data_IF_321834252415
#
_entry.id   IF_321834252415
#
_cell.length_a   1.000
_cell.length_b   1.000
_cell.length_c   1.000
_cell.angle_alpha   90.00
_cell.angle_beta   90.00
_cell.angle_gamma   90.00
#
_symmetry.space_group_name_H-M   'P 1'
#
loop_
_entity.id
_entity.type
_entity.pdbx_description
1 polymer ?
#
# COMPACT_ATOMS: atom_id res chain seq x y z
N UNK A 1 -27.04 13.10 -4.75
CA UNK A 1 -26.01 11.81 -6.11
C UNK A 1 -26.31 13.29 -7.06
N UNK A 2 -24.91 13.45 -7.81
CA UNK A 2 -24.95 13.98 -8.79
C UNK A 2 -24.27 13.29 -9.64
N UNK A 3 -25.10 12.74 -10.30
CA UNK A 3 -24.81 11.70 -11.61
C UNK A 3 -24.15 12.53 -12.79
N UNK A 4 -23.01 12.64 -12.87
CA UNK A 4 -22.66 13.61 -14.05
C UNK A 4 -21.73 12.02 -14.87
N UNK A 5 -23.01 11.42 -15.54
CA UNK A 5 -22.57 10.38 -16.54
C UNK A 5 -22.83 11.29 -17.89
N UNK A 6 -21.42 11.44 -18.74
CA UNK A 6 -20.94 11.53 -19.80
C UNK A 6 -20.10 9.96 -20.40
N UNK A 7 -21.19 9.76 -21.23
CA UNK A 7 -21.22 8.39 -21.71
C UNK A 7 -20.67 8.75 -23.04
N UNK A 8 -19.48 8.63 -23.57
CA UNK A 8 -18.75 8.52 -24.70
C UNK A 8 -18.38 7.29 -24.93
N UNK A 9 -18.31 6.55 -25.25
CA UNK A 9 -18.07 4.71 -25.82
C UNK A 9 -16.93 4.22 -25.22
N UNK A 10 -16.33 4.73 -24.17
CA UNK A 10 -15.00 4.03 -23.15
C UNK A 10 -14.55 4.80 -22.06
N UNK A 11 -14.81 5.95 -21.36
CA UNK A 11 -15.15 6.46 -20.40
C UNK A 11 -15.61 5.99 -19.65
N UNK A 12 -15.94 6.43 -18.28
CA UNK A 12 -16.77 6.53 -17.23
C UNK A 12 -16.31 7.52 -16.34
N UNK A 13 -17.23 8.03 -15.30
CA UNK A 13 -16.46 9.26 -14.47
C UNK A 13 -17.56 8.87 -13.46
N UNK A 14 -17.71 8.11 -12.25
CA UNK A 14 -18.51 8.23 -10.85
C UNK A 14 -17.90 8.84 -9.68
N UNK A 15 -18.92 9.90 -9.25
CA UNK A 15 -19.06 10.51 -8.05
C UNK A 15 -19.81 9.72 -6.79
N UNK A 16 -19.06 9.74 -5.79
CA UNK A 16 -19.77 8.86 -4.71
C UNK A 16 -18.78 9.93 -3.35
N UNK A 17 -20.57 10.38 -2.70
CA UNK A 17 -20.33 11.15 -1.66
C UNK A 17 -20.83 10.32 -0.50
N UNK A 18 -19.71 10.98 1.08
CA UNK A 18 -20.34 10.61 2.08
C UNK A 18 -20.55 8.81 2.64
N UNK A 19 -20.74 8.44 3.45
CA UNK A 19 -20.75 6.26 3.80
C UNK A 19 -21.60 6.06 2.81
N UNK A 20 -22.28 6.23 2.53
CA UNK A 20 -23.67 5.46 1.54
C UNK A 20 -22.86 5.63 0.52
N UNK A 21 -22.00 6.92 -0.01
CA UNK A 21 -21.80 6.94 -1.75
C UNK A 21 -20.51 5.60 -1.37
N UNK A 22 -19.25 5.90 -0.47
CA UNK A 22 -18.36 4.51 0.14
C UNK A 22 -19.09 3.26 -0.35
N UNK A 23 -19.98 2.88 0.76
CA UNK A 23 -20.30 1.52 0.38
C UNK A 23 -21.35 1.19 -0.97
N UNK A 24 -21.35 1.80 -1.77
CA UNK A 24 -21.65 1.59 -2.73
C UNK A 24 -20.56 1.50 -4.09
N UNK A 25 -19.64 2.38 -3.64
CA UNK A 25 -18.20 2.49 -4.08
C UNK A 25 -17.65 0.95 -4.33
N UNK A 26 -17.59 0.77 -2.60
CA UNK A 26 -16.95 -0.79 -2.45
C UNK A 26 -18.05 -1.84 -3.28
N UNK A 27 -19.02 -1.95 -2.96
CA UNK A 27 -19.95 -3.54 -3.70
C UNK A 27 -19.84 -2.81 -5.16
N UNK A 28 -19.69 -1.65 -5.79
CA UNK A 28 -19.66 -1.47 -7.35
C UNK A 28 -18.53 -2.13 -7.72
N UNK A 29 -17.08 -1.80 -6.62
CA UNK A 29 -15.87 -2.72 -6.99
C UNK A 29 -15.98 -4.21 -6.80
N UNK A 30 -16.65 -4.24 -5.52
CA UNK A 30 -16.76 -6.04 -5.52
C UNK A 30 -17.54 -6.62 -6.43
N UNK A 31 -18.61 -6.42 -7.07
CA UNK A 31 -18.56 -6.73 -8.57
C UNK A 31 -17.83 -7.07 -9.83
N UNK A 32 -16.88 -6.08 -9.86
CA UNK A 32 -16.49 -6.22 -10.79
C UNK A 32 -15.18 -7.14 -10.68
N UNK A 33 -14.50 -7.04 -9.86
CA UNK A 33 -13.68 -8.28 -9.15
C UNK A 33 -14.20 -9.84 -9.14
N UNK A 34 -15.38 -9.93 -8.64
CA UNK A 34 -16.52 -10.86 -8.86
C UNK A 34 -16.09 -11.69 -10.12
N UNK A 35 -16.47 -10.61 -11.45
CA UNK A 35 -16.53 -10.88 -12.67
C UNK A 35 -15.21 -10.78 -13.19
N UNK A 36 -14.50 -10.02 -13.41
CA UNK A 36 -13.02 -10.11 -13.68
C UNK A 36 -12.14 -11.62 -13.41
N UNK A 37 -12.26 -11.49 -11.59
CA UNK A 37 -11.28 -12.46 -10.96
C UNK A 37 -10.18 -11.80 -10.92
N UNK A 38 -10.00 -10.51 -11.17
CA UNK A 38 -9.04 -10.16 -11.36
C UNK A 38 -8.18 -9.68 -9.96
N UNK A 39 -6.83 -9.20 -9.73
CA UNK A 39 -6.50 -8.73 -8.35
C UNK A 39 -6.86 -6.87 -8.15
N UNK A 40 -7.31 -7.08 -7.26
CA UNK A 40 -7.26 -5.18 -6.81
C UNK A 40 -6.20 -4.98 -6.26
N UNK A 41 -5.29 -3.70 -6.58
CA UNK A 41 -4.64 -3.11 -6.01
C UNK A 41 -4.67 -1.72 -5.37
N UNK A 42 -4.32 -1.22 -3.81
CA UNK A 42 -4.38 -0.98 -3.38
C UNK A 42 -3.52 0.02 -3.02
N UNK A 43 -3.48 1.81 -3.27
CA UNK A 43 -2.40 2.04 -1.95
C UNK A 43 -2.94 3.21 -1.39
N UNK A 44 -3.16 3.09 -0.33
CA UNK A 44 -3.68 2.88 1.04
C UNK A 44 -3.09 4.50 1.89
N UNK A 45 -4.23 5.49 1.72
CA UNK A 45 -3.93 7.08 2.71
C UNK A 45 -3.52 6.72 4.07
N UNK A 46 -3.42 7.65 4.74
CA UNK A 46 -3.31 7.58 6.09
C UNK A 46 -4.59 7.72 6.62
N UNK A 47 -4.93 6.37 7.33
CA UNK A 47 -5.90 6.78 7.91
C UNK A 47 -6.18 7.22 9.57
N UNK A 48 -6.72 8.90 9.24
CA UNK A 48 -7.00 9.95 10.30
C UNK A 48 -8.26 9.39 11.02
N UNK A 49 -9.18 8.74 10.31
CA UNK A 49 -10.63 8.23 10.84
C UNK A 49 -10.77 6.96 11.32
N UNK A 50 -10.31 6.06 11.50
CA UNK A 50 -10.18 4.65 11.31
C UNK A 50 -11.17 3.91 11.66
N UNK A 51 -12.28 4.58 12.81
CA UNK A 51 -13.02 3.85 13.48
C UNK A 51 -14.58 4.08 12.49
N UNK A 52 -14.80 5.10 11.62
CA UNK A 52 -15.64 5.08 10.64
C UNK A 52 -15.66 4.59 9.56
N UNK A 53 -14.66 4.31 9.06
CA UNK A 53 -14.34 3.44 7.85
C UNK A 53 -13.77 1.90 8.36
N UNK A 54 -13.39 1.49 9.41
CA UNK A 54 -13.25 0.14 9.80
C UNK A 54 -14.22 -1.04 9.55
N UNK A 55 -15.63 -0.31 9.58
CA UNK A 55 -16.86 -1.10 9.70
C UNK A 55 -17.37 -1.57 7.90
N UNK A 56 -16.88 -0.53 6.96
CA UNK A 56 -16.84 -0.26 5.37
C UNK A 56 -15.75 -1.34 4.77
N UNK A 57 -14.51 -0.98 5.48
CA UNK A 57 -13.18 -1.92 5.28
C UNK A 57 -13.73 -3.04 5.25
N UNK A 58 -13.73 -3.78 6.78
CA UNK A 58 -14.12 -4.98 7.15
C UNK A 58 -15.40 -5.29 6.66
N UNK A 59 -16.31 -5.18 6.12
CA UNK A 59 -17.15 -5.41 5.50
C UNK A 59 -16.98 -6.10 4.48
N UNK A 60 -16.40 -5.05 3.32
CA UNK A 60 -15.96 -5.17 2.13
C UNK A 60 -15.12 -6.52 2.46
N UNK A 61 -13.94 -6.50 2.84
CA UNK A 61 -12.55 -7.30 2.91
C UNK A 61 -13.62 -9.04 3.54
N UNK A 62 -13.99 -9.14 4.14
CA UNK A 62 -15.15 -10.18 4.32
C UNK A 62 -15.79 -11.14 3.48
N UNK A 63 -16.34 -9.96 2.43
CA UNK A 63 -17.09 -10.31 1.19
C UNK A 63 -15.25 -10.88 0.09
N UNK A 64 -14.64 -10.09 -0.11
CA UNK A 64 -13.71 -10.49 -0.51
C UNK A 64 -12.95 -11.90 -0.79
N UNK A 65 -12.20 -11.75 0.62
CA UNK A 65 -12.02 -13.06 1.26
C UNK A 65 -13.40 -14.24 0.93
N UNK A 66 -14.13 -14.29 0.78
CA UNK A 66 -15.27 -15.20 0.66
C UNK A 66 -15.39 -15.47 -0.54
N UNK A 67 -15.17 -14.40 -1.13
CA UNK A 67 -15.06 -15.01 -2.71
C UNK A 67 -13.78 -15.19 -3.69
N UNK A 68 -12.86 -15.46 -2.85
CA UNK A 68 -11.44 -16.02 -2.73
C UNK A 68 -10.83 -14.63 -3.74
N UNK A 69 -11.33 -13.29 -3.62
CA UNK A 69 -10.68 -12.29 -4.56
C UNK A 69 -8.97 -11.85 -4.02
N UNK A 70 -7.93 -11.77 -4.74
CA UNK A 70 -6.84 -11.25 -4.40
C UNK A 70 -6.87 -10.38 -3.99
N UNK A 71 -6.15 -9.57 -2.89
CA UNK A 71 -5.28 -7.83 -2.88
C UNK A 71 -4.02 -7.91 -2.84
N UNK A 72 -3.21 -6.52 -3.18
CA UNK A 72 -2.54 -6.41 -2.89
C UNK A 72 -2.25 -5.05 -2.32
N UNK A 73 -1.86 -4.26 -1.32
CA UNK A 73 -2.25 -2.92 -0.24
C UNK A 73 -0.70 -2.79 -0.26
N UNK A 74 -0.40 -1.26 -0.48
CA UNK A 74 0.89 -0.45 -0.35
C UNK A 74 0.19 0.59 0.91
N UNK A 75 0.69 0.36 2.37
CA UNK A 75 0.26 1.09 3.22
C UNK A 75 1.48 2.60 3.60
N UNK A 76 1.11 3.38 4.21
CA UNK A 76 1.62 4.74 4.01
C UNK A 76 2.47 4.04 5.62
N UNK A 77 3.82 4.55 5.82
CA UNK A 77 4.50 4.35 6.81
C UNK A 77 4.13 4.49 8.38
N UNK A 78 2.80 5.34 8.56
CA UNK A 78 2.48 5.44 9.52
C UNK A 78 1.47 4.19 9.97
N UNK A 79 0.72 3.25 9.11
CA UNK A 79 -0.16 2.68 9.82
C UNK A 79 0.37 1.23 9.54
N UNK A 80 1.72 1.55 10.03
CA UNK A 80 2.56 -0.45 10.00
C UNK A 80 1.46 -1.13 10.91
N UNK A 81 1.19 -1.18 11.85
CA UNK A 81 0.23 -1.89 12.95
C UNK A 81 -0.68 -2.07 11.99
N UNK A 82 -1.66 -1.49 11.43
CA UNK A 82 -2.68 -2.28 10.63
C UNK A 82 -2.47 -2.81 9.36
N UNK A 83 -1.46 -2.33 8.77
CA UNK A 83 -0.57 -3.31 7.56
C UNK A 83 -0.55 -4.60 7.77
N UNK A 84 0.66 -5.17 9.23
CA UNK A 84 0.31 -6.50 9.68
C UNK A 84 -1.17 -6.95 9.80
N UNK A 85 -2.07 -6.45 10.33
CA UNK A 85 -3.52 -7.11 10.53
C UNK A 85 -3.84 -7.29 9.16
N UNK A 86 -4.09 -6.15 8.40
CA UNK A 86 -4.24 -6.78 6.53
C UNK A 86 -3.41 -7.41 6.37
N UNK A 87 -2.64 -7.72 6.03
CA UNK A 87 -1.24 -8.73 5.45
C UNK A 87 -1.37 -10.14 6.34
N UNK A 88 -1.86 -10.39 7.08
CA UNK A 88 -2.51 -11.25 7.91
C UNK A 88 -3.75 -11.93 7.09
N UNK A 89 -4.40 -11.25 6.81
CA UNK A 89 -5.85 -11.91 6.07
C UNK A 89 -5.41 -12.93 4.87
N UNK A 90 -6.38 -13.88 4.84
CA UNK A 90 -6.58 -14.61 3.29
C UNK A 90 -6.41 -13.62 2.07
N UNK A 91 -6.16 -13.94 0.91
CA UNK A 91 -6.07 -13.25 -0.34
C UNK A 91 -5.41 -12.18 -0.12
N UNK A 92 -4.65 -11.66 0.97
CA UNK A 92 -4.15 -10.15 0.94
C UNK A 92 -2.49 -10.53 0.98
N UNK A 93 -1.72 -9.63 0.63
CA UNK A 93 -0.60 -9.07 0.42
C UNK A 93 -0.42 -7.57 0.99
N UNK A 94 -0.12 -7.33 1.83
CA UNK A 94 0.55 -6.10 2.52
C UNK A 94 2.52 -5.76 2.68
N UNK A 95 2.41 -4.77 1.85
CA UNK A 95 3.94 -3.94 1.94
C UNK A 95 3.74 -2.28 2.38
N UNK A 96 4.93 -1.63 3.26
CA UNK A 96 5.11 0.10 3.22
C UNK A 96 5.56 0.53 2.11
N UNK A 97 4.88 1.45 2.46
CA UNK A 97 5.42 2.48 0.91
C UNK A 97 7.12 2.85 1.99
N UNK A 98 7.82 3.56 1.09
CA UNK A 98 8.96 3.72 1.51
C UNK A 98 8.55 5.22 2.15
N UNK A 99 9.50 5.53 3.71
CA UNK A 99 9.90 6.43 4.47
C UNK A 99 8.89 8.00 3.87
N UNK A 100 9.74 8.27 2.65
CA UNK A 100 9.36 9.57 2.63
C UNK A 100 7.89 10.10 1.61
N UNK A 101 7.26 8.65 1.10
CA UNK A 101 6.30 8.73 0.18
C UNK A 101 4.93 8.75 1.25
N UNK A 102 4.19 9.92 1.41
CA UNK A 102 3.00 9.95 1.51
C UNK A 102 1.62 9.64 0.99
N UNK A 103 0.60 8.76 1.17
CA UNK A 103 -0.58 8.94 -0.04
C UNK A 103 -1.72 9.67 0.97
N UNK A 104 -1.86 10.61 0.89
CA UNK A 104 -2.73 11.69 1.60
C UNK A 104 -3.90 11.03 0.92
N UNK A 105 -4.72 10.58 -0.30
CA UNK A 105 -5.55 9.67 -0.74
C UNK A 105 -5.29 8.11 -1.35
N UNK A 106 -6.56 7.48 -0.48
CA UNK A 106 -6.22 6.17 -1.19
C UNK A 106 -6.48 6.25 -2.70
N UNK A 107 -6.03 5.42 -3.33
CA UNK A 107 -6.08 4.52 -4.54
C UNK A 107 -6.41 3.42 -4.87
N UNK A 108 -7.80 3.40 -5.49
CA UNK A 108 -7.76 1.48 -5.80
C UNK A 108 -7.47 1.65 -7.19
N UNK A 109 -6.97 0.29 -7.42
CA UNK A 109 -6.99 -0.40 -8.63
C UNK A 109 -7.24 -1.38 -8.93
N UNK A 110 -8.17 -1.41 -10.26
CA UNK A 110 -9.22 -2.68 -10.24
C UNK A 110 -9.54 -3.22 -12.08
N UNK A 111 -9.33 -3.96 -12.90
CA UNK A 111 -10.35 -4.29 -14.17
C UNK A 111 -9.67 -3.26 -15.08
N UNK A 112 -10.20 -1.94 -15.13
CA UNK A 112 -10.07 -1.22 -16.28
C UNK A 112 -10.65 0.28 -15.68
N UNK A 113 -10.64 0.21 -14.07
CA UNK A 113 -11.37 1.59 -13.11
C UNK A 113 -9.62 1.95 -12.28
N UNK A 114 -9.78 2.99 -12.16
CA UNK A 114 -9.20 3.65 -11.35
C UNK A 114 -9.60 4.80 -10.10
N UNK A 115 -9.74 4.59 -8.86
CA UNK A 115 -10.86 5.81 -8.03
C UNK A 115 -9.24 6.36 -6.96
N UNK A 116 -10.00 7.43 -6.65
CA UNK A 116 -9.55 8.27 -6.03
C UNK A 116 -10.47 8.57 -4.79
N UNK A 117 -10.56 8.17 -3.19
CA UNK A 117 -11.00 8.25 -2.23
C UNK A 117 -10.00 9.38 -0.98
N UNK A 118 -10.66 10.21 -1.04
CA UNK A 118 -10.41 11.08 0.44
C UNK A 118 -10.42 10.53 1.37
N UNK A 119 -10.05 10.74 2.43
CA UNK A 119 -9.59 10.19 4.03
C UNK A 119 -10.86 11.54 5.35
N UNK A 120 -11.39 11.95 4.45
CA UNK A 120 -12.03 13.49 5.33
C UNK A 120 -13.09 12.65 6.10
N UNK A 121 -13.66 13.67 7.01
CA UNK A 121 -14.84 13.12 7.78
C UNK A 121 -16.20 13.12 6.59
N UNK A 122 -16.35 13.52 5.60
CA UNK A 122 -16.93 12.92 4.90
C UNK A 122 -16.46 12.36 3.59
N UNK A 123 -16.29 10.88 3.37
CA UNK A 123 -15.24 10.57 2.29
C UNK A 123 -15.90 10.58 0.72
N UNK A 124 -15.56 11.18 -0.01
CA UNK A 124 -15.49 11.25 -1.10
C UNK A 124 -14.49 10.34 -2.18
N UNK A 125 -15.15 9.74 -3.25
CA UNK A 125 -14.88 8.81 -3.91
C UNK A 125 -14.92 9.33 -5.94
N UNK A 126 -14.08 9.26 -6.24
CA UNK A 126 -13.73 9.66 -7.70
C UNK A 126 -13.87 8.20 -8.44
N UNK A 127 -14.64 7.69 -9.18
CA UNK A 127 -14.07 6.68 -9.64
C UNK A 127 -14.11 6.89 -11.00
N UNK A 128 -13.14 5.87 -11.94
CA UNK A 128 -12.80 6.65 -13.49
C UNK A 128 -12.86 5.06 -13.51
N UNK A 129 -13.65 4.84 -14.93
CA UNK A 129 -13.52 3.67 -15.94
C UNK A 129 -12.46 4.35 -17.41
N UNK A 130 -11.31 3.62 -16.95
CA UNK A 130 -10.55 4.04 -18.41
C UNK A 130 -9.56 2.91 -18.59
N UNK A 131 -9.19 2.26 -19.79
CA UNK A 131 -8.01 1.17 -19.23
C UNK A 131 -6.60 2.00 -19.95
N UNK A 132 -6.20 2.86 -20.19
CA UNK A 132 -5.25 4.07 -20.09
C UNK A 132 -4.77 3.99 -18.76
N UNK A 133 -5.67 4.79 -18.01
CA UNK A 133 -5.45 5.15 -16.87
C UNK A 133 -5.33 3.94 -15.84
N UNK A 134 -5.79 2.88 -15.71
CA UNK A 134 -5.90 1.78 -15.22
C UNK A 134 -4.35 1.00 -15.75
N UNK A 135 -3.94 0.57 -16.57
CA UNK A 135 -2.92 0.23 -16.69
C UNK A 135 -1.50 1.58 -16.56
N UNK A 136 -1.94 2.50 -16.19
CA UNK A 136 -0.57 3.25 -15.99
C UNK A 136 -0.62 3.49 -14.34
N UNK A 137 -1.80 3.08 -13.98
CA UNK A 137 -1.58 3.33 -12.47
C UNK A 137 -1.23 1.47 -11.91
N UNK A 138 -1.78 0.52 -12.69
CA UNK A 138 -0.96 -0.34 -12.62
C UNK A 138 0.42 -0.52 -12.76
N UNK A 139 1.14 -0.17 -13.49
CA UNK A 139 2.20 0.06 -13.41
C UNK A 139 3.13 0.69 -12.10
N UNK A 140 2.28 1.82 -12.07
CA UNK A 140 2.84 2.62 -11.16
C UNK A 140 2.59 1.65 -9.49
N UNK A 141 1.91 0.97 -9.24
CA UNK A 141 1.84 0.56 -8.10
C UNK A 141 2.89 -0.63 -8.57
N UNK A 142 3.00 -1.72 -9.34
CA UNK A 142 3.61 -2.33 -9.44
C UNK A 142 5.63 -2.04 -9.44
N UNK A 143 5.77 -1.08 -10.05
CA UNK A 143 7.07 0.05 -9.78
C UNK A 143 6.99 -0.09 -8.16
N UNK A 144 5.96 0.42 -7.35
CA UNK A 144 6.06 0.28 -5.93
C UNK A 144 6.14 -0.39 -5.27
N UNK A 145 5.79 -1.52 -6.00
CA UNK A 145 5.65 -2.80 -5.13
C UNK A 145 6.66 -3.93 -4.99
N UNK A 146 7.43 -3.90 -5.79
CA UNK A 146 8.71 -3.90 -6.50
C UNK A 146 9.96 -3.40 -5.79
N UNK A 147 10.30 -2.28 -5.28
CA UNK A 147 10.42 -1.86 -4.19
C UNK A 147 10.75 -2.35 -3.10
N UNK A 148 11.69 -3.21 -3.06
CA UNK A 148 12.44 -4.33 -1.58
C UNK A 148 13.24 -3.00 -0.82
N UNK A 149 12.59 -1.80 -0.79
CA UNK A 149 13.39 -0.61 0.61
C UNK A 149 13.01 -0.82 1.81
N UNK A 150 13.65 -1.45 2.29
CA UNK A 150 12.98 -1.89 4.17
C UNK A 150 13.70 0.18 4.62
N UNK A 151 12.87 0.68 5.24
CA UNK A 151 13.83 1.62 6.11
C UNK A 151 13.27 0.97 7.88
N UNK A 152 14.82 0.73 8.23
CA UNK A 152 14.95 0.69 9.49
C UNK A 152 14.87 2.30 9.81
N UNK A 153 14.82 2.44 11.43
CA UNK A 153 15.17 3.58 11.93
C UNK A 153 15.81 2.69 13.74
N UNK A 154 16.56 3.44 14.34
CA UNK A 154 17.20 2.88 15.83
C UNK A 154 18.28 2.35 15.91
N UNK A 155 19.52 2.49 16.25
CA UNK A 155 20.88 1.77 16.16
C UNK A 155 20.33 0.56 16.53
N UNK A 156 19.89 -0.08 17.43
CA UNK A 156 19.90 -1.71 18.08
C UNK A 156 19.15 -2.55 16.99
N UNK A 157 17.69 -1.72 15.69
CA UNK A 157 17.00 -2.57 14.75
C UNK A 157 18.46 -2.74 13.83
N UNK A 158 18.74 -1.61 13.14
CA UNK A 158 20.51 -1.55 12.69
C UNK A 158 21.12 -2.53 12.51
N UNK A 159 21.43 -2.44 13.76
CA UNK A 159 22.20 -3.60 14.29
C UNK A 159 22.02 -5.15 13.62
N UNK A 160 20.59 -5.56 14.72
CA UNK A 160 19.87 -6.56 14.33
C UNK A 160 19.76 -7.13 12.64
N UNK A 161 19.22 -6.32 11.74
CA UNK A 161 18.71 -6.56 10.39
C UNK A 161 20.20 -6.42 9.43
N UNK A 162 21.04 -6.00 10.22
CA UNK A 162 22.49 -6.05 9.41
C UNK A 162 22.68 -7.56 9.66
N UNK A 163 23.06 -7.82 10.79
CA UNK A 163 23.15 -9.45 11.39
C UNK A 163 22.31 -10.08 10.67
N UNK A 164 20.71 -10.34 11.01
CA UNK A 164 20.21 -11.11 9.92
C UNK A 164 20.42 -11.34 8.44
N UNK A 165 20.54 -9.95 7.67
CA UNK A 165 20.97 -10.38 6.30
C UNK A 165 22.15 -11.16 5.86
N UNK A 166 23.40 -10.77 6.93
CA UNK A 166 24.64 -11.09 6.93
C UNK A 166 24.11 -12.80 7.07
N UNK A 167 23.61 -13.41 7.70
CA UNK A 167 23.23 -14.88 8.26
C UNK A 167 22.29 -15.47 7.01
N UNK A 168 21.46 -14.61 6.29
CA UNK A 168 20.78 -15.32 5.40
C UNK A 168 21.40 -15.15 3.68
N UNK A 169 23.10 -14.35 3.81
CA UNK A 169 23.80 -14.53 2.83
C UNK A 169 24.32 -15.98 2.61
N UNK A 170 24.38 -16.18 1.27
CA UNK A 170 24.76 -17.55 0.49
C UNK A 170 26.52 -17.40 -0.03
N UNK A 171 27.35 -18.08 0.72
CA UNK A 171 28.92 -18.24 -0.27
C UNK A 171 28.62 -17.68 -1.55
N UNK A 172 29.55 -16.53 -1.58
CA UNK A 172 29.92 -15.68 -3.10
C UNK A 172 28.40 -14.66 -3.19
N UNK A 173 27.80 -14.51 -2.54
CA UNK A 173 26.89 -13.23 -2.46
C UNK A 173 27.37 -12.09 -1.64
N UNK A 174 27.27 -10.67 -2.62
CA UNK A 174 28.15 -9.37 -1.75
C UNK A 174 27.01 -8.60 -1.93
N UNK A 175 27.25 -7.80 -0.72
CA UNK A 175 26.48 -6.16 -0.72
C UNK A 175 26.80 -5.20 -0.90
N UNK A 176 26.10 -3.91 -1.06
CA UNK A 176 26.55 -3.13 -1.66
C UNK A 176 26.03 -2.09 -0.86
N UNK A 177 27.36 -1.52 0.40
CA UNK A 177 26.65 0.61 0.95
C UNK A 177 26.69 1.14 -0.03
N UNK A 178 25.90 2.11 -0.39
CA UNK A 178 25.57 2.96 -0.96
C UNK A 178 25.33 4.28 0.22
N UNK A 179 26.22 5.21 0.36
CA UNK A 179 25.94 6.68 1.04
C UNK A 179 25.98 6.37 2.43
N UNK A 180 26.65 5.36 3.23
CA UNK A 180 26.78 5.19 4.50
C UNK A 180 26.94 6.99 5.16
N UNK A 181 26.18 7.23 6.01
CA UNK A 181 26.12 8.59 7.06
C UNK A 181 25.93 7.77 8.47
N UNK A 182 27.01 7.75 9.08
CA UNK A 182 26.80 7.19 10.28
C UNK A 182 25.41 8.50 12.01
N UNK A 183 25.35 9.95 10.63
CA UNK A 183 24.94 10.60 11.37
C UNK A 183 25.55 11.12 12.34
N UNK A 184 24.87 11.57 13.57
CA UNK A 184 26.10 11.75 14.74
C UNK A 184 27.19 11.29 15.33
N UNK A 185 28.00 11.60 16.25
CA UNK A 185 29.21 11.41 16.69
C UNK A 185 29.18 10.46 17.56
N UNK A 186 27.66 10.64 18.54
CA UNK A 186 27.44 9.24 19.12
C UNK A 186 27.08 8.15 18.69
N UNK A 187 26.53 8.38 17.56
CA UNK A 187 26.13 7.07 16.92
C UNK A 187 27.17 6.67 16.14
N UNK A 188 28.14 7.62 15.44
CA UNK A 188 29.40 7.18 14.40
C UNK A 188 30.21 6.33 15.70
N UNK A 189 30.46 6.69 17.27
CA UNK A 189 31.00 5.94 18.02
C UNK A 189 30.69 4.56 18.28
N UNK A 190 29.77 4.41 18.37
CA UNK A 190 28.95 3.03 18.53
C UNK A 190 28.71 2.12 17.21
N UNK A 191 28.68 2.77 16.04
CA UNK A 191 28.25 1.80 14.45
C UNK A 191 29.72 1.36 13.68
N UNK A 192 30.96 2.45 14.36
CA UNK A 192 32.58 2.11 13.50
C UNK A 192 33.30 1.01 14.19
N UNK A 193 33.48 0.84 15.57
CA UNK A 193 33.24 -0.85 16.06
C UNK A 193 32.77 -1.56 15.71
N UNK A 194 31.61 -1.53 15.86
CA UNK A 194 30.48 -2.96 15.81
C UNK A 194 30.94 -3.21 14.45
N UNK A 195 30.90 -2.34 13.19
CA UNK A 195 31.28 -2.55 11.53
C UNK A 195 32.54 -3.07 11.78
N UNK A 196 33.35 -2.94 12.43
CA UNK A 196 34.69 -3.42 12.32
C UNK A 196 34.90 -4.57 12.61
N UNK A 197 33.45 -5.03 13.83
CA UNK A 197 33.91 -6.57 13.98
C UNK A 197 33.38 -7.41 13.35
N UNK A 198 32.11 -7.16 12.27
CA UNK A 198 31.50 -8.56 11.89
C UNK A 198 31.85 -8.02 10.11
N UNK A 199 33.36 -7.24 9.95
CA UNK A 199 33.84 -7.00 8.89
C UNK A 199 35.03 -7.96 8.24
N UNK A 200 35.26 -8.67 9.24
CA UNK A 200 36.55 -9.74 9.55
C UNK A 200 35.67 -11.21 9.15
#
# INVERSE_FOLDING_TARGET
EVNISRSSSNHEVKLYEGMSGLQAHRQSLLSDLEESKEEHYIIAGSHKQKELYDLVFQGYDQQRIQKQLPAKILFSNTDMAYAEVVGGLEYTAAKILPQHMQAPVMIDIWKDHVSFMTNDEEPFVVSIRNAQMFESFREYFQTLWQQDVETITGLSVIQTSFLRWMYEMKPGEEYMVIGANYGEEESANIMRPWFVKYHK
#
